data_IF_895851738238
#
_entry.id   IF_895851738238
#
_cell.length_a   1.000
_cell.length_b   1.000
_cell.length_c   1.000
_cell.angle_alpha   90.00
_cell.angle_beta   90.00
_cell.angle_gamma   90.00
#
_symmetry.space_group_name_H-M   'P 1'
#
loop_
_entity.id
_entity.type
_entity.pdbx_description
1 polymer ?
#
# COMPACT_ATOMS: atom_id res chain seq x y z
N UNK A 1 -8.62 9.69 -9.39
CA UNK A 1 -8.23 8.45 -8.44
C UNK A 1 -8.97 8.21 -7.35
N UNK A 2 -9.82 9.20 -6.75
CA UNK A 2 -10.44 8.64 -5.74
C UNK A 2 -11.77 8.23 -6.53
N UNK A 3 -12.67 9.05 -7.32
CA UNK A 3 -13.62 8.88 -8.23
C UNK A 3 -14.63 7.36 -8.33
N UNK A 4 -13.12 6.47 -9.07
CA UNK A 4 -13.84 5.14 -9.44
C UNK A 4 -14.33 3.99 -8.57
N UNK A 5 -13.75 4.64 -6.92
CA UNK A 5 -14.52 3.73 -5.69
C UNK A 5 -15.86 3.89 -5.56
N UNK A 6 -16.15 5.38 -6.05
CA UNK A 6 -17.43 5.33 -5.72
C UNK A 6 -18.86 4.95 -6.56
N UNK A 7 -18.06 3.85 -7.53
CA UNK A 7 -18.95 3.17 -8.80
C UNK A 7 -19.59 1.73 -8.32
N UNK A 8 -18.65 1.65 -7.40
CA UNK A 8 -18.66 0.20 -6.96
C UNK A 8 -20.08 -0.26 -6.57
N UNK A 9 -20.96 0.85 -5.94
CA UNK A 9 -22.50 0.14 -4.68
C UNK A 9 -21.80 -0.26 -3.65
N UNK A 10 -20.51 -0.44 -3.19
CA UNK A 10 -20.34 -0.51 -1.46
C UNK A 10 -20.40 0.87 -1.05
N UNK A 11 -21.74 0.71 -0.25
CA UNK A 11 -22.54 2.02 0.86
C UNK A 11 -21.33 2.43 1.44
N UNK A 12 -21.13 3.85 1.28
CA UNK A 12 -20.92 4.88 1.91
C UNK A 12 -19.80 4.39 3.08
N UNK A 13 -18.79 4.82 3.23
CA UNK A 13 -17.63 5.13 4.40
C UNK A 13 -16.28 4.30 4.57
N UNK A 14 -16.50 3.03 4.24
CA UNK A 14 -15.19 2.60 4.52
C UNK A 14 -14.21 2.19 3.47
N UNK A 15 -12.52 2.08 4.16
CA UNK A 15 -11.24 2.23 2.97
C UNK A 15 -11.36 0.94 2.27
N UNK A 16 -10.64 0.87 1.24
CA UNK A 16 -10.57 -0.36 1.00
C UNK A 16 -9.42 -1.19 1.63
N UNK A 17 -8.46 -1.05 2.40
CA UNK A 17 -7.99 -1.83 2.79
C UNK A 17 -8.16 -2.72 4.29
N UNK A 18 -9.42 -1.86 4.61
CA UNK A 18 -10.55 -1.96 5.75
C UNK A 18 -11.14 -3.39 5.20
N UNK A 19 -11.89 -3.48 3.89
CA UNK A 19 -12.49 -3.72 3.92
C UNK A 19 -11.98 -5.01 3.17
N UNK A 20 -10.90 -5.00 2.68
CA UNK A 20 -9.84 -6.58 2.20
C UNK A 20 -9.60 -7.32 3.76
N UNK A 21 -8.76 -6.68 4.42
CA UNK A 21 -8.78 -7.18 6.19
C UNK A 21 -9.95 -7.78 6.97
N UNK A 22 -11.10 -7.18 6.81
CA UNK A 22 -12.51 -7.78 7.09
C UNK A 22 -12.91 -8.77 6.63
N UNK A 23 -12.65 -8.77 5.35
CA UNK A 23 -13.08 -9.84 4.26
C UNK A 23 -11.89 -11.39 4.42
N UNK A 24 -11.09 -10.84 5.34
CA UNK A 24 -9.97 -12.14 5.50
C UNK A 24 -8.65 -12.33 4.35
N UNK A 25 -8.64 -11.41 3.52
CA UNK A 25 -8.37 -11.37 2.21
C UNK A 25 -6.77 -11.17 2.14
N UNK A 26 -6.57 -10.16 3.16
CA UNK A 26 -4.96 -9.58 3.22
C UNK A 26 -4.46 -10.31 4.34
N UNK A 27 -3.20 -10.67 3.94
CA UNK A 27 -2.60 -11.27 4.97
C UNK A 27 -1.80 -9.91 6.50
N UNK A 28 -1.94 -10.84 7.63
CA UNK A 28 -1.22 -9.20 8.27
C UNK A 28 -0.60 -8.28 7.61
N UNK A 29 -0.92 -6.77 8.51
CA UNK A 29 -0.11 -6.33 7.95
C UNK A 29 -0.10 -5.01 9.42
N UNK A 30 0.62 -3.69 9.19
CA UNK A 30 0.90 -2.56 9.96
C UNK A 30 0.56 -1.73 9.35
N UNK A 31 -0.31 -0.78 9.86
CA UNK A 31 -1.46 0.30 9.54
C UNK A 31 -0.94 1.53 10.36
N UNK A 32 -0.30 2.67 9.16
CA UNK A 32 0.38 3.83 9.10
C UNK A 32 0.41 4.52 10.68
N UNK A 33 -0.51 4.41 11.40
CA UNK A 33 -1.01 5.10 12.58
C UNK A 33 -0.11 3.84 13.51
N UNK A 34 0.04 2.76 13.80
CA UNK A 34 1.10 1.78 14.16
C UNK A 34 2.32 2.14 13.70
N UNK A 35 2.80 2.42 12.56
CA UNK A 35 4.05 2.88 12.26
C UNK A 35 4.76 4.03 13.25
N UNK A 36 4.00 4.70 13.74
CA UNK A 36 4.31 5.79 14.86
C UNK A 36 4.83 5.50 16.12
N UNK A 37 4.08 4.23 16.09
CA UNK A 37 5.07 3.16 17.59
C UNK A 37 6.50 2.06 17.45
N UNK A 38 6.51 2.00 16.00
CA UNK A 38 7.58 1.22 16.13
C UNK A 38 8.74 1.80 15.96
N UNK A 39 10.08 1.12 16.78
CA UNK A 39 11.25 1.50 16.76
C UNK A 39 12.13 1.70 14.89
N UNK A 40 12.76 2.82 14.96
CA UNK A 40 13.95 2.71 13.60
C UNK A 40 14.42 1.37 13.42
N UNK A 41 14.39 0.94 12.04
CA UNK A 41 15.00 -0.18 11.48
C UNK A 41 13.94 -1.65 12.28
N UNK A 42 12.76 -1.18 12.63
CA UNK A 42 12.24 -2.67 12.71
C UNK A 42 11.56 -3.16 11.38
N UNK A 43 11.28 -4.43 11.00
CA UNK A 43 10.81 -5.32 10.18
C UNK A 43 9.42 -5.00 10.01
N UNK A 44 8.59 -4.25 9.11
CA UNK A 44 6.97 -3.87 8.91
C UNK A 44 6.78 -5.03 7.55
N UNK A 45 5.21 -5.26 7.59
CA UNK A 45 4.50 -5.32 6.31
C UNK A 45 3.85 -4.13 6.61
N UNK A 46 3.18 -3.45 5.56
CA UNK A 46 2.63 -2.25 5.49
C UNK A 46 1.43 -2.57 3.92
N UNK A 47 -0.10 -2.25 3.91
CA UNK A 47 -0.54 -2.21 3.07
C UNK A 47 -1.97 -1.42 2.59
N UNK A 48 -1.58 -1.14 1.42
CA UNK A 48 -2.43 0.47 0.84
C UNK A 48 -2.57 0.73 -0.41
N UNK A 49 -3.66 1.41 -0.56
CA UNK A 49 -4.11 2.28 -1.37
C UNK A 49 -3.19 2.73 -3.04
N UNK A 50 -2.34 2.37 -3.94
CA UNK A 50 -1.19 2.97 -4.32
C UNK A 50 -1.68 4.27 -4.90
N UNK A 51 -1.85 5.66 -4.23
CA UNK A 51 -2.21 6.87 -3.98
C UNK A 51 -1.33 7.94 -5.36
N UNK A 52 0.14 7.46 -5.17
CA UNK A 52 1.10 8.50 -5.75
C UNK A 52 2.63 6.94 -6.24
N UNK A 53 3.45 7.95 -7.13
CA UNK A 53 4.51 6.95 -7.65
C UNK A 53 5.49 8.19 -8.01
N UNK A 54 6.15 8.77 -7.49
CA UNK A 54 7.11 10.03 -7.93
C UNK A 54 8.83 9.69 -7.92
N UNK A 55 9.23 9.67 -9.05
CA UNK A 55 10.63 9.81 -9.56
C UNK A 55 11.19 11.12 -9.54
N UNK A 56 11.79 11.73 -8.74
CA UNK A 56 12.68 13.08 -8.97
C UNK A 56 13.87 12.79 -10.43
N UNK A 57 13.63 13.44 -11.17
CA UNK A 57 14.39 14.09 -12.47
C UNK A 57 15.73 13.72 -12.86
N UNK A 58 16.37 13.66 -11.62
CA UNK A 58 17.90 13.40 -11.16
C UNK A 58 17.93 12.42 -10.09
N UNK A 59 17.33 11.94 -9.57
CA UNK A 59 17.41 10.88 -8.18
C UNK A 59 17.88 9.69 -8.59
N UNK A 60 19.21 9.18 -8.73
CA UNK A 60 20.10 8.00 -7.85
C UNK A 60 19.11 6.51 -8.08
N UNK A 61 18.38 6.40 -8.81
CA UNK A 61 17.54 5.58 -9.08
C UNK A 61 16.97 4.52 -7.68
N UNK A 62 15.85 5.96 -7.54
CA UNK A 62 14.88 5.92 -6.51
C UNK A 62 13.77 6.22 -6.32
N UNK A 63 12.84 5.67 -5.87
CA UNK A 63 11.28 5.85 -5.98
C UNK A 63 10.39 5.81 -5.10
N UNK A 64 9.66 6.80 -4.61
CA UNK A 64 8.39 7.24 -3.69
C UNK A 64 7.36 7.11 -4.22
N UNK A 65 6.72 6.06 -3.36
CA UNK A 65 5.65 5.08 -3.23
C UNK A 65 4.70 6.19 -2.12
N UNK A 66 3.26 6.70 -2.55
CA UNK A 66 2.52 6.65 -1.63
C UNK A 66 1.69 5.82 -1.33
N UNK A 67 1.35 5.22 -0.17
CA UNK A 67 0.40 4.18 -0.16
C UNK A 67 -0.65 4.66 1.19
N UNK A 68 -1.86 4.52 0.55
CA UNK A 68 -2.99 4.81 1.63
C UNK A 68 -3.45 3.93 2.25
N UNK A 69 -3.64 3.74 3.72
CA UNK A 69 -4.83 3.35 4.57
C UNK A 69 -5.89 3.90 5.15
N UNK A 70 -6.31 3.15 6.32
CA UNK A 70 -7.90 3.90 6.87
C UNK A 70 -6.69 5.09 8.27
N UNK A 71 -5.77 5.04 8.10
CA UNK A 71 -5.75 5.98 8.97
C UNK A 71 -4.22 6.58 8.52
N UNK A 72 -4.42 6.82 7.24
CA UNK A 72 -3.35 7.75 6.66
C UNK A 72 -2.01 7.25 5.77
N UNK A 73 -1.58 8.02 5.02
CA UNK A 73 -0.41 8.39 3.87
C UNK A 73 0.67 7.04 5.28
N UNK A 74 1.20 6.23 3.67
CA UNK A 74 2.66 5.89 4.16
C UNK A 74 3.57 5.97 3.08
N UNK A 75 4.44 6.42 3.05
CA UNK A 75 5.40 6.69 2.25
C UNK A 75 6.66 5.87 1.89
N UNK A 76 6.81 5.05 1.18
CA UNK A 76 7.43 3.69 0.92
C UNK A 76 8.33 4.43 -0.38
N UNK A 77 9.76 4.09 -0.04
CA UNK A 77 11.09 4.11 -0.72
C UNK A 77 11.45 3.37 -1.85
N UNK A 78 11.56 2.84 -2.93
CA UNK A 78 11.54 2.10 -3.55
C UNK A 78 12.95 1.92 -4.44
N UNK A 79 13.88 1.23 -4.31
CA UNK A 79 15.08 1.32 -5.20
C UNK A 79 15.12 0.47 -6.33
N UNK A 80 16.02 0.89 -7.10
CA UNK A 80 15.91 1.10 -9.10
C UNK A 80 15.91 -0.84 -8.92
N UNK A 81 16.74 -1.44 -8.24
CA UNK A 81 16.96 -2.52 -7.77
C UNK A 81 15.83 -3.51 -7.50
N UNK A 82 15.21 -3.04 -6.34
CA UNK A 82 13.85 -3.59 -5.74
C UNK A 82 13.01 -3.26 -7.09
N UNK A 83 12.64 -2.41 -7.73
CA UNK A 83 12.00 -1.99 -8.66
C UNK A 83 12.18 -2.92 -9.98
N UNK A 84 13.49 -3.00 -10.71
CA UNK A 84 13.71 -3.50 -11.05
C UNK A 84 13.34 -5.50 -11.56
N UNK A 85 13.58 -5.99 -9.90
CA UNK A 85 13.64 -7.17 -9.79
C UNK A 85 12.24 -7.37 -9.56
N UNK A 86 11.00 -6.37 -9.02
CA UNK A 86 9.62 -6.67 -9.25
C UNK A 86 8.76 -5.61 -9.64
N UNK A 87 8.95 -5.53 -11.01
CA UNK A 87 8.65 -4.93 -12.09
C UNK A 87 7.49 -4.91 -12.35
N UNK A 88 6.69 -6.10 -12.26
CA UNK A 88 4.86 -6.15 -12.40
C UNK A 88 4.66 -5.02 -11.07
N UNK A 89 4.70 -5.79 -9.71
CA UNK A 89 4.46 -5.28 -8.84
C UNK A 89 4.68 -3.65 -8.71
N UNK A 90 6.09 -3.56 -8.76
CA UNK A 90 6.13 -2.06 -9.12
C UNK A 90 4.84 -1.23 -9.82
N UNK A 91 5.26 -1.41 -11.09
CA UNK A 91 4.46 -0.95 -12.44
C UNK A 91 2.87 -0.63 -12.13
N UNK A 92 2.39 -1.72 -11.89
CA UNK A 92 0.65 -2.04 -12.07
C UNK A 92 -0.44 -1.89 -10.57
N UNK A 93 0.48 -1.94 -9.48
CA UNK A 93 -0.05 -2.28 -8.78
C UNK A 93 -1.32 -1.36 -7.80
N UNK A 94 -2.48 -1.47 -7.66
CA UNK A 94 -3.47 -0.62 -7.37
C UNK A 94 -3.81 -0.45 -6.03
N UNK A 95 -3.42 -1.91 -5.13
CA UNK A 95 -3.23 -2.16 -4.26
C UNK A 95 -1.59 -2.96 -3.72
N UNK A 96 -0.78 -2.32 -3.25
CA UNK A 96 0.47 -2.79 -2.85
C UNK A 96 0.77 -3.26 -1.41
N UNK A 97 0.91 -4.11 -1.50
CA UNK A 97 1.67 -4.73 0.00
C UNK A 97 3.12 -4.42 0.08
N UNK A 98 3.79 -4.55 0.74
CA UNK A 98 5.51 -3.72 1.17
C UNK A 98 5.93 -4.77 2.26
N UNK A 99 6.77 -5.79 2.06
CA UNK A 99 7.90 -5.99 3.46
C UNK A 99 8.76 -5.36 3.25
N UNK A 100 9.60 -4.86 4.58
CA UNK A 100 10.35 -3.38 4.46
C UNK A 100 11.16 -3.49 5.56
N UNK A 101 11.95 -2.11 5.66
CA UNK A 101 12.41 -1.86 7.02
C UNK A 101 11.88 -0.05 7.07
N UNK A 102 10.90 -0.03 8.27
CA UNK A 102 10.91 1.11 9.13
C UNK A 102 11.88 2.29 9.24
N UNK A 103 12.29 3.24 8.29
CA UNK A 103 13.18 3.88 8.73
C UNK A 103 12.09 5.41 9.15
N UNK A 104 13.38 6.34 10.04
CA UNK A 104 12.81 7.15 10.67
C UNK A 104 13.91 8.71 10.96
N UNK A 105 13.48 9.11 10.18
CA UNK A 105 14.86 10.94 9.64
C UNK A 105 13.83 11.94 10.65
N UNK A 106 14.53 12.64 11.99
CA UNK A 106 13.48 13.24 12.63
C UNK A 106 11.80 12.55 12.68
N UNK A 107 10.82 13.59 12.29
CA UNK A 107 9.59 13.31 12.35
C UNK A 107 8.99 12.31 11.25
N UNK A 108 10.13 12.32 10.10
CA UNK A 108 9.52 11.56 9.10
C UNK A 108 9.97 10.08 9.00
N UNK A 109 8.40 9.24 8.79
CA UNK A 109 8.42 8.09 8.47
C UNK A 109 8.69 7.62 7.21
N UNK A 110 9.15 6.47 6.86
CA UNK A 110 9.23 5.97 5.75
C UNK A 110 9.60 4.73 5.37
N UNK A 111 8.89 3.93 4.55
CA UNK A 111 9.42 2.48 4.66
C UNK A 111 10.50 1.60 3.51
N UNK A 112 11.52 1.71 3.38
CA UNK A 112 12.35 1.08 2.94
C UNK A 112 11.69 -0.43 2.04
N UNK A 113 11.77 -0.52 0.93
CA UNK A 113 10.93 -1.77 0.62
C UNK A 113 11.78 -2.81 -0.09
N UNK A 114 11.56 -4.04 0.20
CA UNK A 114 12.61 -5.30 0.40
C UNK A 114 11.50 -6.02 -0.44
N UNK A 115 10.12 -6.18 -0.12
CA UNK A 115 9.25 -7.13 -1.44
C UNK A 115 8.61 -6.57 -1.73
N UNK A 116 7.63 -6.53 -2.34
CA UNK A 116 6.56 -5.85 -2.96
C UNK A 116 5.73 -6.50 -3.95
N UNK A 117 4.42 -6.98 -3.88
CA UNK A 117 3.13 -7.82 -3.49
C UNK A 117 2.44 -7.21 -4.17
N UNK A 118 1.44 -7.64 -5.17
CA UNK A 118 0.92 -7.00 -5.98
C UNK A 118 -0.95 -7.45 -5.66
N UNK A 119 -1.48 -6.84 -5.04
CA UNK A 119 -2.72 -7.03 -4.40
C UNK A 119 -4.31 -6.81 -4.86
N UNK A 120 -3.45 -5.64 -6.26
CA UNK A 120 -5.00 -5.48 -7.01
C UNK A 120 -5.78 -6.46 -7.28
N UNK A 121 -5.36 -7.68 -7.68
CA UNK A 121 -6.55 -8.72 -7.89
C UNK A 121 -7.27 -8.82 -6.74
N UNK A 122 -7.48 -8.47 -5.55
CA UNK A 122 -8.37 -8.92 -4.49
C UNK A 122 -9.77 -7.72 -4.57
N UNK A 123 -8.89 -6.81 -4.89
CA UNK A 123 -9.93 -5.78 -5.36
C UNK A 123 -11.74 -6.53 -6.06
N UNK A 124 -11.55 -7.34 -7.25
CA UNK A 124 -12.01 -7.93 -7.94
C UNK A 124 -13.20 -9.24 -7.07
N UNK A 125 -12.23 -9.95 -5.85
CA UNK A 125 -13.06 -10.52 -5.15
C UNK A 125 -14.06 -9.74 -4.09
N UNK A 126 -13.97 -8.40 -3.70
CA UNK A 126 -14.51 -7.06 -3.22
C UNK A 126 -15.63 -7.23 -4.21
N UNK A 127 -15.56 -7.07 -5.34
CA UNK A 127 -16.97 -6.82 -6.12
C UNK A 127 -17.59 -7.95 -5.98
N UNK A 128 -17.17 -9.28 -6.30
CA UNK A 128 -17.88 -10.57 -6.51
C UNK A 128 -19.01 -10.83 -5.29
N UNK A 129 -18.22 -10.62 -4.08
CA UNK A 129 -19.09 -11.21 -2.50
C UNK A 129 -19.92 -9.97 -2.79
N UNK A 130 -19.89 -8.82 -2.91
CA UNK A 130 -21.02 -7.39 -2.73
C UNK A 130 -22.64 -7.77 -3.75
N UNK A 131 -21.92 -8.40 -4.83
CA UNK A 131 -23.31 -8.80 -5.32
C UNK A 131 -23.75 -10.14 -5.40
N UNK A 132 -23.42 -10.67 -4.39
CA UNK A 132 -23.99 -12.19 -3.39
C UNK A 132 -25.11 -10.77 -2.47
N UNK A 133 -24.76 -10.84 -1.76
CA UNK A 133 -25.85 -9.21 -1.01
C UNK A 133 -26.75 -8.77 -1.77
N UNK A 134 -28.00 -9.36 -2.34
CA UNK A 134 -29.32 -9.09 -2.45
C UNK A 134 -30.21 -9.73 -2.21
#
# INVERSE_FOLDING_TARGET
>A
LIEDYASTGLSLNRHPITLLEEAGILPRFTRMKQLVDKEHKSLVTVAGVVTGRQSPGTAAGVTFFTLEDDTGNINVVVWSATARAQKQAYLTSKILMVKGILEREGEVIHVIAGKLIDCTHYLSNLQSKSRDFH
#
